data_IF_288344070188
#
_entry.id   IF_288344070188
#
_cell.length_a   1.000
_cell.length_b   1.000
_cell.length_c   1.000
_cell.angle_alpha   90.00
_cell.angle_beta   90.00
_cell.angle_gamma   90.00
#
_symmetry.space_group_name_H-M   'P 1'
#
loop_
_entity.id
_entity.type
_entity.pdbx_description
1 polymer ?
#
# COMPACT_ATOMS: atom_id res chain seq x y z
N UNK A 1 -6.72 7.54 7.01
CA UNK A 1 -7.66 7.32 6.44
C UNK A 1 -8.93 8.54 6.75
N UNK A 2 -9.34 8.23 8.13
CA UNK A 2 -10.49 8.87 9.06
C UNK A 2 -10.69 10.90 8.60
N UNK A 3 -9.43 10.91 8.53
CA UNK A 3 -8.73 12.57 8.65
C UNK A 3 -9.29 13.08 7.11
N UNK A 4 -8.77 12.38 6.48
CA UNK A 4 -9.26 12.64 4.51
C UNK A 4 -10.34 12.77 4.32
N UNK A 5 -11.08 11.64 5.24
CA UNK A 5 -12.62 11.36 4.19
C UNK A 5 -13.47 12.57 5.00
N UNK A 6 -13.25 12.81 6.75
CA UNK A 6 -13.99 14.01 7.38
C UNK A 6 -13.54 15.39 6.48
N UNK A 7 -12.67 15.65 6.31
CA UNK A 7 -12.17 16.93 5.50
C UNK A 7 -13.15 16.96 3.99
N UNK A 8 -12.75 15.99 3.57
CA UNK A 8 -13.56 15.73 2.18
C UNK A 8 -15.13 15.97 2.55
N UNK A 9 -15.59 14.86 3.72
CA UNK A 9 -16.74 15.16 3.74
C UNK A 9 -17.69 16.71 3.85
N UNK A 10 -16.74 17.17 4.47
CA UNK A 10 -16.79 18.76 5.18
C UNK A 10 -16.82 19.84 4.00
N UNK A 11 -16.55 19.39 2.83
CA UNK A 11 -16.15 20.20 1.33
C UNK A 11 -14.53 21.09 2.11
N UNK A 12 -14.16 20.65 2.93
CA UNK A 12 -13.23 21.65 2.69
C UNK A 12 -11.89 21.07 1.83
N UNK A 13 -11.68 21.84 0.64
CA UNK A 13 -11.65 21.43 -0.75
C UNK A 13 -9.35 21.19 0.15
N UNK A 14 -9.06 22.48 1.04
CA UNK A 14 -7.72 22.54 1.00
C UNK A 14 -7.32 21.71 1.77
N UNK A 15 -7.60 21.50 2.68
CA UNK A 15 -7.55 20.64 3.83
C UNK A 15 -7.44 19.09 3.51
N UNK A 16 -8.78 18.93 2.52
CA UNK A 16 -8.62 17.48 2.12
C UNK A 16 -7.16 16.93 1.27
N UNK A 17 -7.11 17.99 0.53
CA UNK A 17 -5.54 18.39 -0.23
C UNK A 17 -4.50 17.63 0.11
N UNK A 18 -4.17 18.88 1.25
CA UNK A 18 -3.21 18.53 2.39
C UNK A 18 -3.48 17.06 3.25
N UNK A 19 -4.21 16.74 3.95
CA UNK A 19 -4.10 15.04 3.81
C UNK A 19 -4.18 14.37 2.91
N UNK A 20 -4.51 14.35 1.84
CA UNK A 20 -4.50 13.48 1.05
C UNK A 20 -3.15 12.95 0.67
N UNK A 21 -2.33 14.49 0.39
CA UNK A 21 -0.58 14.51 -0.32
C UNK A 21 0.23 13.56 1.14
N UNK A 22 -0.60 13.83 2.25
CA UNK A 22 0.60 13.65 3.77
C UNK A 22 -0.23 12.00 3.65
N UNK A 23 -1.14 11.34 3.40
CA UNK A 23 -1.30 10.32 3.07
C UNK A 23 -0.96 9.07 2.07
N UNK A 24 -0.54 9.73 1.22
CA UNK A 24 -0.04 9.69 0.13
C UNK A 24 1.29 9.59 0.27
N UNK A 25 2.59 10.28 0.48
CA UNK A 25 3.45 10.32 1.03
C UNK A 25 3.84 9.31 1.87
N UNK A 26 2.71 9.20 3.49
CA UNK A 26 2.92 7.85 4.18
C UNK A 26 3.20 6.45 3.23
N UNK A 27 2.05 6.36 2.45
CA UNK A 27 2.25 5.49 1.46
C UNK A 27 3.55 4.91 0.67
N UNK A 28 3.92 5.59 0.29
CA UNK A 28 5.29 5.56 -0.60
C UNK A 28 6.35 5.92 0.37
N UNK A 29 6.61 6.49 1.63
CA UNK A 29 7.97 6.10 2.12
C UNK A 29 8.03 5.14 3.22
N UNK A 30 6.76 4.82 3.73
CA UNK A 30 7.07 3.47 5.13
C UNK A 30 6.44 2.13 4.40
N UNK A 31 5.23 2.05 3.43
CA UNK A 31 4.57 0.67 2.53
C UNK A 31 5.46 0.66 1.60
N UNK A 32 5.69 1.51 0.35
CA UNK A 32 6.41 0.99 -0.97
C UNK A 32 7.82 0.59 -0.58
N UNK A 33 8.37 1.76 0.68
CA UNK A 33 9.68 1.26 1.03
C UNK A 33 10.12 0.07 1.45
N UNK A 34 9.37 -0.15 2.88
CA UNK A 34 8.79 -1.57 3.56
C UNK A 34 8.99 -3.02 1.97
N UNK A 35 8.24 -2.49 1.40
CA UNK A 35 8.18 -3.55 0.22
C UNK A 35 9.21 -4.29 -0.34
N UNK A 36 10.56 -2.52 -0.93
CA UNK A 36 11.05 -3.14 -1.77
C UNK A 36 12.31 -3.71 -0.52
N UNK A 37 12.49 -3.14 0.89
CA UNK A 37 13.55 -3.69 2.02
C UNK A 37 13.51 -5.80 1.80
N UNK A 38 11.30 -5.75 1.60
CA UNK A 38 11.16 -7.22 1.96
C UNK A 38 11.75 -8.09 0.68
N UNK A 39 11.42 -7.27 -0.63
CA UNK A 39 12.24 -7.84 -1.94
C UNK A 39 13.47 -8.15 -2.24
N UNK A 40 14.47 -7.38 -1.85
CA UNK A 40 15.53 -7.11 -1.93
C UNK A 40 16.43 -8.13 -0.69
N UNK A 41 15.81 -8.34 0.37
CA UNK A 41 16.52 -8.84 1.30
C UNK A 41 15.50 -10.27 1.71
N UNK A 42 14.79 -9.89 2.83
CA UNK A 42 14.00 -11.17 3.20
C UNK A 42 13.64 -12.26 2.52
N UNK A 43 12.62 -11.96 1.38
CA UNK A 43 12.02 -12.60 0.22
C UNK A 43 13.47 -13.51 -0.26
N UNK A 44 14.72 -12.72 -0.53
CA UNK A 44 15.62 -13.82 -1.11
C UNK A 44 16.48 -14.68 -0.66
N UNK A 45 15.97 -14.57 0.96
CA UNK A 45 16.76 -15.34 1.93
C UNK A 45 15.61 -16.56 2.41
N UNK A 46 15.05 -16.22 2.77
CA UNK A 46 13.55 -17.17 2.80
C UNK A 46 13.58 -18.12 1.29
N UNK A 47 13.62 -17.55 0.10
CA UNK A 47 13.95 -18.84 -1.35
C UNK A 47 15.12 -19.25 -1.28
N UNK A 48 16.24 -19.11 -0.85
CA UNK A 48 17.45 -19.63 -0.33
C UNK A 48 17.36 -21.31 0.50
N UNK A 49 16.78 -20.27 1.85
CA UNK A 49 16.33 -21.46 2.91
C UNK A 49 15.48 -22.43 2.42
N UNK A 50 14.28 -22.22 1.78
CA UNK A 50 13.62 -22.96 1.29
C UNK A 50 12.66 -22.47 -0.22
N UNK A 51 13.21 -23.12 -1.33
CA UNK A 51 13.17 -22.90 -2.62
C UNK A 51 11.39 -23.73 -2.85
N UNK A 52 10.44 -24.13 -2.48
CA UNK A 52 9.36 -24.69 -2.59
C UNK A 52 8.50 -23.36 -2.15
N UNK A 53 8.52 -22.59 -1.80
CA UNK A 53 8.10 -20.78 -1.17
C UNK A 53 8.09 -20.07 -2.42
N UNK A 54 8.47 -20.59 -3.80
CA UNK A 54 8.88 -19.37 -4.60
C UNK A 54 7.15 -18.71 -5.15
N UNK A 55 6.39 -19.85 -5.08
CA UNK A 55 4.81 -19.69 -5.49
C UNK A 55 4.15 -18.29 -5.05
N UNK A 56 4.86 -18.59 -3.23
CA UNK A 56 4.47 -17.81 -2.61
C UNK A 56 4.93 -16.48 -2.27
N UNK A 57 5.90 -16.41 -2.23
CA UNK A 57 6.49 -15.01 -2.68
C UNK A 57 6.20 -13.99 -4.21
N UNK A 58 5.98 -15.19 -4.87
CA UNK A 58 5.51 -14.53 -6.16
C UNK A 58 4.39 -13.96 -6.13
N UNK A 59 2.97 -14.80 -5.16
CA UNK A 59 1.88 -13.91 -4.66
C UNK A 59 1.93 -12.50 -4.02
N UNK A 60 2.80 -12.71 -3.36
CA UNK A 60 3.21 -11.52 -2.26
C UNK A 60 3.95 -9.90 -2.55
N UNK A 61 4.64 -10.35 -3.38
CA UNK A 61 5.44 -9.22 -4.85
C UNK A 61 4.52 -8.84 -5.58
N UNK A 62 3.20 -9.69 -6.03
CA UNK A 62 2.31 -9.51 -6.95
C UNK A 62 1.42 -8.34 -6.36
N UNK A 63 1.50 -8.55 -4.96
CA UNK A 63 0.36 -7.30 -3.77
C UNK A 63 0.79 -6.13 -3.44
N UNK A 64 2.58 -5.82 -3.61
CA UNK A 64 3.37 -5.32 -3.73
C UNK A 64 3.49 -4.11 -5.02
N UNK A 65 3.50 -4.85 -6.47
CA UNK A 65 3.37 -4.06 -7.41
C UNK A 65 1.77 -3.31 -7.22
N UNK A 66 0.75 -4.11 -6.98
CA UNK A 66 -0.49 -3.58 -6.74
C UNK A 66 -0.54 -2.30 -5.92
N UNK A 67 -0.15 -2.18 -5.06
CA UNK A 67 0.02 -1.33 -3.91
C UNK A 67 0.92 -0.16 -4.79
N UNK A 68 2.10 -0.39 -5.23
CA UNK A 68 2.54 0.71 -6.42
C UNK A 68 1.54 1.30 -7.70
N UNK A 69 0.85 0.10 -7.89
CA UNK A 69 -0.22 1.01 -8.92
C UNK A 69 -1.34 1.69 -8.43
N UNK A 70 -1.81 1.54 -7.36
CA UNK A 70 -2.56 2.77 -6.55
C UNK A 70 -2.22 3.48 -6.01
N UNK A 71 -0.96 3.32 -5.87
CA UNK A 71 -0.43 4.65 -5.08
C UNK A 71 -0.16 5.90 -6.20
N UNK A 72 -0.09 4.93 -7.67
CA UNK A 72 0.83 5.51 -8.93
C UNK A 72 -0.49 6.73 -9.34
N UNK A 73 -1.47 5.65 -9.47
CA UNK A 73 -3.32 6.59 -9.79
C UNK A 73 -3.54 7.30 -8.85
N UNK A 74 -3.82 7.49 -7.13
CA UNK A 74 -4.09 8.53 -6.39
C UNK A 74 -3.18 9.40 -6.80
N UNK A 75 -1.75 9.19 -6.72
CA UNK A 75 -0.92 10.64 -7.37
C UNK A 75 -1.43 11.41 -8.66
N UNK A 76 -1.27 10.49 -9.53
CA UNK A 76 -2.27 11.23 -10.95
C UNK A 76 -3.48 11.59 -10.75
N UNK A 77 -4.35 11.07 -10.21
CA UNK A 77 -5.78 11.48 -9.95
C UNK A 77 -5.51 12.72 -9.05
N UNK A 78 -5.09 12.76 -8.21
CA UNK A 78 -4.98 14.02 -7.11
C UNK A 78 -4.59 15.68 -7.65
N UNK A 79 -3.15 15.47 -8.99
CA UNK A 79 -2.77 16.12 -9.32
C UNK A 79 -3.76 16.46 -10.80
N UNK A 80 -4.22 16.00 -11.12
CA UNK A 80 -5.52 16.03 -12.86
C UNK A 80 -6.82 16.84 -11.89
N UNK A 81 -7.43 15.93 -10.82
CA UNK A 81 -8.31 16.60 -10.50
C UNK A 81 -8.80 16.48 -9.01
N UNK A 82 -7.68 16.47 -8.16
CA UNK A 82 -7.92 16.87 -7.22
C UNK A 82 -8.68 15.63 -6.15
N UNK A 83 -8.96 15.94 -4.65
CA UNK A 83 -9.67 14.77 -4.28
C UNK A 83 -11.00 14.98 -4.49
N UNK A 84 -11.61 13.60 -4.97
CA UNK A 84 -12.67 13.01 -5.25
C UNK A 84 -13.11 11.39 -4.85
N UNK A 85 -14.05 11.02 -5.39
CA UNK A 85 -14.90 9.80 -4.30
C UNK A 85 -14.16 8.96 -4.97
N UNK A 86 -13.41 8.84 -6.17
CA UNK A 86 -12.25 7.50 -6.94
C UNK A 86 -10.97 7.70 -6.26
N UNK A 87 -10.43 8.74 -5.58
CA UNK A 87 -9.51 9.30 -5.39
C UNK A 87 -9.17 8.69 -3.40
N UNK A 88 -10.40 8.83 -3.37
CA UNK A 88 -11.40 8.18 -1.86
C UNK A 88 -11.32 6.59 -1.88
N UNK A 89 -11.95 6.21 -2.98
CA UNK A 89 -12.04 4.54 -2.95
C UNK A 89 -10.85 3.94 -3.16
N UNK A 90 -9.79 4.76 -3.73
CA UNK A 90 -8.55 4.07 -4.24
C UNK A 90 -7.48 4.06 -2.66
N UNK A 91 -7.75 4.80 -1.76
CA UNK A 91 -7.11 4.57 -0.97
C UNK A 91 -7.46 3.86 0.47
N UNK A 92 -8.64 3.67 0.69
CA UNK A 92 -9.38 2.16 0.96
C UNK A 92 -9.00 1.17 0.25
N UNK A 93 -9.00 0.99 -1.05
CA UNK A 93 -8.25 -0.47 -1.74
C UNK A 93 -7.11 -1.04 -1.28
N UNK A 94 -6.31 0.57 -1.03
CA UNK A 94 -4.85 0.41 -0.45
C UNK A 94 -5.18 -0.16 1.33
N UNK A 95 -5.92 0.26 1.65
CA UNK A 95 -5.63 0.10 3.36
C UNK A 95 -6.03 -1.61 3.32
N UNK A 96 -7.33 -1.50 2.50
CA UNK A 96 -7.35 -3.59 3.18
C UNK A 96 -6.63 -4.20 2.31
N UNK A 97 -6.22 -3.70 1.05
CA UNK A 97 -4.71 -4.62 0.70
C UNK A 97 -3.89 -4.72 1.26
N UNK A 98 -3.53 -3.72 1.95
CA UNK A 98 -2.51 -4.11 2.69
C UNK A 98 -2.58 -5.43 4.45
N UNK A 99 -3.67 -5.19 4.83
CA UNK A 99 -4.32 -5.83 6.00
C UNK A 99 -4.43 -7.09 5.32
N UNK A 100 -4.98 -7.74 4.00
CA UNK A 100 -4.93 -8.50 3.50
C UNK A 100 -3.13 -9.56 3.46
N UNK A 101 -2.47 -8.41 2.88
CA UNK A 101 -0.57 -8.90 2.54
C UNK A 101 -0.24 -9.08 3.96
N UNK A 102 -0.23 -7.84 4.83
CA UNK A 102 0.27 -8.29 6.06
C UNK A 102 -0.18 -10.01 6.62
N UNK A 103 -1.22 -9.80 6.83
CA UNK A 103 -1.62 -11.22 7.77
C UNK A 103 -1.63 -12.64 6.43
N UNK A 104 -1.23 -12.11 5.33
CA UNK A 104 -0.33 -13.42 4.08
C UNK A 104 0.89 -13.48 4.91
N UNK A 105 1.67 -12.51 4.73
CA UNK A 105 2.97 -12.66 5.17
C UNK A 105 3.48 -13.01 6.37
N UNK A 106 2.71 -12.48 7.49
CA UNK A 106 2.39 -13.43 8.67
C UNK A 106 2.44 -14.79 9.03
N UNK A 107 1.41 -15.12 7.89
CA UNK A 107 1.00 -16.71 8.20
C UNK A 107 2.12 -17.31 7.39
N UNK A 108 2.73 -17.07 6.56
CA UNK A 108 3.11 -17.64 5.85
C UNK A 108 4.81 -17.92 6.11
N UNK A 109 5.36 -16.23 6.17
CA UNK A 109 7.15 -16.25 6.04
C UNK A 109 7.53 -16.15 7.63
N UNK A 110 6.48 -15.55 9.28
CA UNK A 110 6.74 -15.40 10.34
C UNK A 110 6.43 -16.28 10.90
N UNK A 111 5.45 -16.91 11.16
CA UNK A 111 5.26 -18.09 11.96
C UNK A 111 5.55 -19.75 11.98
N UNK A 112 6.54 -18.87 12.70
CA UNK A 112 7.64 -20.50 13.20
C UNK A 112 8.72 -19.98 14.02
N UNK A 113 8.18 -19.15 14.98
CA UNK A 113 9.13 -18.76 16.63
C UNK A 113 8.15 -19.59 17.53
#
# INVERSE_FOLDING_TARGET
MEVLEQVYGEKHKKHAMIAARALLEHWETRTIAHADSEEEGLYKRKLEENPDISHTLSMLKRDHDLLRILVSDIKEELDKQGVNDDVIDRFKAIYVLVQIHNRDEESYLLDGH
#
